data_IF_807717762757
#
_entry.id   IF_807717762757
#
_cell.length_a   1.000
_cell.length_b   1.000
_cell.length_c   1.000
_cell.angle_alpha   90.00
_cell.angle_beta   90.00
_cell.angle_gamma   90.00
#
_symmetry.space_group_name_H-M   'P 1'
#
loop_
_entity.id
_entity.type
_entity.pdbx_description
1 polymer ?
#
# COMPACT_ATOMS: atom_id res chain seq x y z
N UNK A 1 -32.01 31.26 6.85
CA UNK A 1 -31.67 30.08 8.01
C UNK A 1 -30.68 28.64 7.55
N UNK A 2 -29.52 29.34 7.23
CA UNK A 2 -28.41 28.56 6.95
C UNK A 2 -28.29 28.16 7.66
N UNK A 3 -28.28 26.40 7.46
CA UNK A 3 -27.61 25.52 8.33
C UNK A 3 -26.50 26.03 8.50
N UNK A 4 -25.99 26.07 9.39
CA UNK A 4 -24.22 25.22 9.46
C UNK A 4 -24.53 23.55 9.27
N UNK A 5 -23.09 23.08 8.33
CA UNK A 5 -23.55 21.71 8.56
C UNK A 5 -22.64 21.01 9.70
N UNK A 6 -23.16 20.17 10.27
CA UNK A 6 -22.83 19.42 11.07
C UNK A 6 -20.77 18.73 10.59
N UNK A 7 -20.18 18.85 11.90
CA UNK A 7 -19.02 18.54 12.12
C UNK A 7 -18.76 17.18 11.22
N UNK A 8 -19.85 16.55 11.22
CA UNK A 8 -19.31 14.59 10.79
C UNK A 8 -19.38 14.63 9.52
N UNK A 9 -20.31 16.12 8.69
CA UNK A 9 -19.58 15.80 7.35
C UNK A 9 -18.77 16.15 6.11
N UNK A 10 -17.66 16.64 6.97
CA UNK A 10 -16.55 16.74 6.68
C UNK A 10 -15.57 15.64 7.23
N UNK A 11 -16.07 14.63 7.65
CA UNK A 11 -14.91 13.02 7.99
C UNK A 11 -14.72 12.67 6.49
N UNK A 12 -15.37 12.84 5.84
CA UNK A 12 -15.21 11.56 4.26
C UNK A 12 -14.09 11.96 3.72
N UNK A 13 -12.51 11.29 4.38
CA UNK A 13 -12.18 10.40 4.12
C UNK A 13 -10.96 10.15 5.18
N UNK A 14 -11.27 9.78 6.15
CA UNK A 14 -10.26 9.43 7.22
C UNK A 14 -9.84 8.18 7.13
N UNK A 15 -9.07 7.84 6.30
CA UNK A 15 -8.56 6.66 6.43
C UNK A 15 -7.74 6.06 7.57
N UNK A 16 -7.28 4.76 8.05
CA UNK A 16 -6.75 4.18 9.18
C UNK A 16 -5.65 5.13 9.74
N UNK A 17 -5.76 5.04 10.93
CA UNK A 17 -4.49 6.14 11.56
C UNK A 17 -3.53 5.53 11.47
N UNK A 18 -2.33 6.01 10.98
CA UNK A 18 -1.17 5.58 10.57
C UNK A 18 0.19 6.03 11.30
N UNK A 19 -0.60 6.66 13.35
CA UNK A 19 0.65 6.97 14.22
C UNK A 19 1.25 5.75 14.68
N UNK A 20 1.20 4.23 14.47
CA UNK A 20 1.68 3.20 14.89
C UNK A 20 0.96 2.38 13.98
N UNK A 21 2.04 1.55 13.55
CA UNK A 21 1.70 0.36 12.05
C UNK A 21 2.53 -0.58 12.38
N UNK A 22 2.33 -2.10 12.15
CA UNK A 22 2.89 -2.72 12.02
C UNK A 22 3.71 -2.69 10.31
N UNK A 23 4.99 -3.11 10.24
CA UNK A 23 5.43 -3.26 8.70
C UNK A 23 4.84 -4.09 8.45
N UNK A 24 4.82 -4.31 7.37
CA UNK A 24 4.38 -5.60 6.17
C UNK A 24 6.50 -6.17 6.32
N UNK A 25 5.80 -7.73 6.12
CA UNK A 25 7.06 -8.61 6.37
C UNK A 25 6.60 -9.64 5.77
N UNK A 26 7.38 -10.35 5.13
CA UNK A 26 7.30 -11.55 3.91
C UNK A 26 7.61 -12.38 5.31
N UNK A 27 7.06 -13.68 5.19
CA UNK A 27 6.68 -14.72 5.78
C UNK A 27 6.49 -14.76 7.37
N UNK A 28 6.35 -13.54 7.91
CA UNK A 28 6.00 -13.04 9.37
C UNK A 28 4.11 -12.32 9.35
N UNK A 29 4.08 -11.50 8.48
CA UNK A 29 2.62 -10.67 8.77
C UNK A 29 1.95 -11.50 8.31
N UNK A 30 1.63 -12.82 8.16
CA UNK A 30 0.40 -13.78 7.50
C UNK A 30 -0.71 -13.26 8.61
N UNK A 31 -1.74 -13.93 8.10
CA UNK A 31 -2.90 -13.93 9.27
C UNK A 31 -2.97 -14.08 10.43
N UNK A 32 -2.08 -15.28 10.46
CA UNK A 32 -1.41 -15.71 11.97
C UNK A 32 -1.31 -14.54 12.86
N UNK A 33 0.04 -13.83 12.19
CA UNK A 33 0.78 -13.08 13.39
C UNK A 33 0.03 -11.97 13.49
N UNK A 34 -1.08 -11.47 12.47
CA UNK A 34 -2.00 -10.24 12.27
C UNK A 34 -3.14 -10.63 12.86
N UNK A 35 -3.41 -12.11 13.19
CA UNK A 35 -4.65 -12.33 14.60
C UNK A 35 -3.85 -11.90 16.14
N UNK A 36 -2.49 -12.66 15.87
CA UNK A 36 -1.65 -12.24 17.43
C UNK A 36 -1.58 -10.87 17.72
N UNK A 37 -1.36 -9.94 16.33
CA UNK A 37 -0.60 -8.54 16.51
C UNK A 37 -2.16 -7.81 17.17
N UNK A 38 -3.18 -8.24 16.72
CA UNK A 38 -4.70 -7.69 17.35
C UNK A 38 -4.57 -7.86 18.53
N UNK A 39 -4.17 -9.23 19.39
CA UNK A 39 -5.01 -9.50 20.90
C UNK A 39 -3.78 -8.11 21.70
N UNK A 40 -2.44 -7.57 21.13
CA UNK A 40 -1.77 -6.89 21.24
C UNK A 40 -1.95 -5.34 21.69
N UNK A 41 -2.72 -5.13 19.94
CA UNK A 41 -3.57 -3.80 20.00
C UNK A 41 -4.68 -3.40 19.29
N UNK A 42 -5.53 -2.94 19.51
CA UNK A 42 -7.17 -2.89 19.07
C UNK A 42 -7.36 -2.01 17.69
N UNK A 43 -5.93 -1.01 17.53
CA UNK A 43 -6.08 -0.13 17.28
C UNK A 43 -4.87 0.24 15.92
N UNK A 44 -3.74 -0.88 16.06
CA UNK A 44 -2.52 -0.42 15.32
C UNK A 44 -2.97 -0.91 13.36
N UNK A 45 -2.44 0.04 12.73
CA UNK A 45 -2.83 -0.38 11.19
C UNK A 45 -1.80 -1.64 11.21
N UNK A 46 -2.32 -2.84 10.68
CA UNK A 46 -1.63 -4.14 10.04
C UNK A 46 -1.34 -4.01 8.36
N UNK A 47 -0.34 -4.09 8.16
CA UNK A 47 0.11 -4.93 6.62
C UNK A 47 0.01 -5.99 6.32
N UNK A 48 -0.36 -6.61 5.45
CA UNK A 48 -0.36 -7.78 4.55
C UNK A 48 1.07 -7.99 4.54
N UNK A 49 1.77 -9.56 4.07
CA UNK A 49 3.01 -9.74 3.27
C UNK A 49 2.63 -8.86 1.70
N UNK A 50 3.82 -8.45 0.88
CA UNK A 50 3.79 -7.70 -0.17
C UNK A 50 3.37 -9.06 -1.01
N UNK A 51 2.11 -8.73 -1.80
CA UNK A 51 1.16 -9.42 -2.73
C UNK A 51 1.81 -8.76 -4.20
N UNK A 52 2.36 -9.28 -5.07
CA UNK A 52 2.26 -9.24 -6.74
C UNK A 52 1.34 -8.81 -7.32
N UNK A 53 1.11 -7.61 -8.01
CA UNK A 53 0.33 -7.73 -9.29
C UNK A 53 -0.27 -8.89 -9.70
N UNK A 54 1.06 -9.46 -10.48
CA UNK A 54 0.98 -11.14 -11.46
C UNK A 54 0.51 -12.00 -10.34
N UNK A 55 0.29 -12.15 -9.26
CA UNK A 55 -0.45 -13.02 -8.29
C UNK A 55 -1.55 -13.07 -8.34
N UNK A 56 -2.37 -11.93 -7.98
CA UNK A 56 -3.06 -11.49 -7.48
C UNK A 56 -4.12 -11.75 -9.11
N UNK A 57 -3.36 -11.06 -10.62
CA UNK A 57 -3.54 -11.20 -11.91
C UNK A 57 -4.16 -12.67 -12.47
N UNK A 58 -3.40 -13.44 -12.34
CA UNK A 58 -3.01 -14.66 -12.95
C UNK A 58 -2.66 -15.97 -11.78
N UNK A 59 -2.94 -15.95 -10.51
CA UNK A 59 -2.62 -16.89 -9.41
C UNK A 59 -3.72 -16.81 -8.66
N UNK A 60 -4.07 -17.41 -7.79
CA UNK A 60 -5.11 -17.39 -7.02
C UNK A 60 -5.81 -16.50 -6.04
N UNK A 61 -6.16 -14.97 -6.73
CA UNK A 61 -6.79 -14.03 -6.16
C UNK A 61 -7.17 -14.45 -4.73
N UNK A 62 -7.97 -15.18 -4.59
CA UNK A 62 -9.11 -15.08 -3.18
C UNK A 62 -7.78 -15.65 -2.13
N UNK A 63 -6.92 -16.72 -2.27
CA UNK A 63 -5.78 -16.91 -1.74
C UNK A 63 -4.74 -15.87 -1.24
N UNK A 64 -4.40 -14.90 -2.24
CA UNK A 64 -4.06 -14.06 -1.50
C UNK A 64 -4.14 -12.81 -0.95
N UNK A 65 -5.55 -13.13 -1.04
CA UNK A 65 -6.68 -11.77 -0.22
C UNK A 65 -7.31 -11.81 0.88
N UNK A 66 -7.28 -13.57 1.18
CA UNK A 66 -7.85 -13.76 2.37
C UNK A 66 -7.58 -13.15 3.21
N UNK A 67 -8.65 -12.63 4.38
CA UNK A 67 -8.32 -12.40 5.85
C UNK A 67 -9.43 -12.60 6.79
N UNK A 68 -9.33 -11.70 8.00
CA UNK A 68 -10.66 -12.11 8.85
C UNK A 68 -10.83 -10.69 8.93
N UNK A 69 -11.96 -10.43 9.84
CA UNK A 69 -12.63 -9.10 10.11
C UNK A 69 -11.86 -9.00 11.45
N UNK A 70 -11.41 -9.83 11.83
CA UNK A 70 -10.62 -9.63 13.23
C UNK A 70 -9.42 -8.94 12.97
N UNK A 71 -9.07 -8.69 11.85
CA UNK A 71 -7.53 -8.17 11.24
C UNK A 71 -7.76 -6.71 11.10
N UNK A 72 -8.62 -6.17 11.31
CA UNK A 72 -9.13 -4.60 10.61
C UNK A 72 -8.81 -3.57 11.76
N UNK A 73 -8.00 -2.61 11.53
CA UNK A 73 -7.32 -2.07 10.56
C UNK A 73 -7.04 -2.72 9.68
N UNK A 74 -6.24 -2.98 8.18
CA UNK A 74 -5.71 -3.87 7.48
C UNK A 74 -5.59 -3.19 6.27
N UNK A 75 -4.27 -2.63 5.96
CA UNK A 75 -3.74 -2.53 4.50
C UNK A 75 -3.42 -3.70 3.71
N UNK A 76 -3.47 -3.56 2.41
CA UNK A 76 -2.60 -4.40 1.41
C UNK A 76 -1.80 -4.11 0.72
N UNK A 77 -0.50 -4.26 0.70
CA UNK A 77 0.61 -4.09 0.54
C UNK A 77 1.00 -5.03 -0.98
N UNK A 78 0.68 -4.40 -1.67
CA UNK A 78 0.90 -4.94 -3.30
C UNK A 78 2.64 -4.36 -3.90
N UNK A 79 2.54 -5.19 -5.16
CA UNK A 79 4.24 -4.92 -5.50
C UNK A 79 3.91 -5.30 -7.24
N UNK A 80 4.69 -4.06 -8.07
CA UNK A 80 3.93 -4.15 -9.26
C UNK A 80 4.75 -2.68 -9.85
N UNK A 81 4.39 -2.52 -11.14
CA UNK A 81 4.85 -1.56 -11.61
C UNK A 81 4.11 -0.81 -13.01
N UNK A 82 2.84 -1.67 -13.19
CA UNK A 82 2.64 -1.71 -14.69
C UNK A 82 1.22 -0.83 -14.02
N UNK A 83 0.69 0.20 -14.47
CA UNK A 83 -0.15 1.19 -13.54
C UNK A 83 -1.82 0.09 -13.92
N UNK A 84 -2.25 -0.14 -14.91
CA UNK A 84 -3.51 -1.22 -15.21
C UNK A 84 -3.22 -1.74 -14.38
N UNK A 85 -2.15 -2.41 -14.49
CA UNK A 85 -2.39 -3.69 -12.98
C UNK A 85 -2.42 -3.37 -11.79
N UNK A 86 -2.07 -2.12 -11.20
CA UNK A 86 -1.34 -1.65 -10.09
C UNK A 86 -3.51 -0.94 -9.84
N UNK A 87 -3.82 -0.61 -11.30
CA UNK A 87 -5.29 0.17 -10.73
C UNK A 87 -5.81 -1.39 -10.48
N UNK A 88 -6.09 -2.24 -11.05
CA UNK A 88 -6.73 -3.47 -10.95
C UNK A 88 -6.30 -4.33 -9.62
N UNK A 89 -5.54 -4.17 -9.27
CA UNK A 89 -5.31 -4.66 -8.22
C UNK A 89 -5.78 -3.97 -6.71
N UNK A 90 -5.84 -2.07 -6.94
CA UNK A 90 -6.59 -1.69 -5.91
C UNK A 90 -7.67 -1.52 -5.79
N UNK A 91 -8.62 -1.88 -6.79
CA UNK A 91 -9.84 -2.10 -7.23
C UNK A 91 -10.48 -3.69 -6.29
N UNK A 92 -9.31 -4.67 -6.54
CA UNK A 92 -9.52 -6.14 -6.04
C UNK A 92 -9.16 -5.59 -4.50
N UNK A 93 -8.51 -4.58 -3.93
CA UNK A 93 -8.55 -4.56 -2.30
C UNK A 93 -9.48 -3.87 -2.15
N UNK A 94 -10.34 -3.03 -2.39
CA UNK A 94 -11.56 -2.70 -1.92
C UNK A 94 -12.22 -3.43 -1.96
N UNK A 95 -12.72 -4.58 -3.52
CA UNK A 95 -13.54 -5.53 -3.07
C UNK A 95 -13.78 -6.37 -2.45
N UNK A 96 -12.08 -6.66 -1.78
CA UNK A 96 -11.96 -7.40 -0.64
C UNK A 96 -12.15 -6.83 1.11
N UNK A 97 -12.80 -5.84 1.11
CA UNK A 97 -12.42 -4.90 2.12
C UNK A 97 -11.41 -4.30 3.05
N UNK A 98 -10.13 -4.29 2.23
CA UNK A 98 -9.05 -3.78 3.05
C UNK A 98 -9.41 -2.39 3.09
N UNK A 99 -8.71 -1.76 4.31
CA UNK A 99 -9.19 -0.14 4.71
C UNK A 99 -7.58 0.50 3.62
N UNK A 100 -7.07 0.29 3.29
CA UNK A 100 -5.62 0.84 2.37
C UNK A 100 -5.00 -0.24 1.51
N UNK A 101 -4.69 0.54 0.39
CA UNK A 101 -3.74 -0.29 -0.15
C UNK A 101 -2.38 1.20 -0.43
N UNK A 102 -1.26 -0.54 -0.63
CA UNK A 102 0.16 0.62 -0.15
C UNK A 102 0.64 -0.31 -1.32
N UNK A 103 1.41 0.92 -2.08
CA UNK A 103 2.75 0.27 -2.70
C UNK A 103 4.03 -0.02 -2.48
N UNK A 104 4.54 -1.25 -2.22
CA UNK A 104 5.87 -1.28 -2.62
C UNK A 104 7.00 -0.84 -3.04
N UNK A 105 7.55 -0.04 -2.76
CA UNK A 105 8.62 0.62 -3.36
C UNK A 105 9.96 0.83 -2.65
N UNK A 106 10.37 -0.06 -1.83
CA UNK A 106 11.25 0.04 -0.60
C UNK A 106 12.27 -1.42 -0.62
N UNK A 107 11.30 -2.49 -1.06
CA UNK A 107 11.65 -4.21 -1.03
C UNK A 107 13.68 -4.05 -1.97
N UNK A 108 14.71 -4.34 -1.48
CA UNK A 108 15.75 -4.05 -2.09
C UNK A 108 16.34 -5.57 -2.64
N UNK A 109 15.39 -6.42 -2.51
CA UNK A 109 15.72 -8.13 -2.70
C UNK A 109 15.93 -8.04 -4.25
N UNK A 110 16.79 -8.82 -4.55
CA UNK A 110 16.97 -9.40 -6.44
C UNK A 110 15.93 -10.11 -6.81
N UNK A 111 15.10 -10.52 -6.34
CA UNK A 111 13.74 -11.42 -6.44
C UNK A 111 12.78 -10.51 -6.92
N UNK A 112 12.70 -9.05 -6.57
CA UNK A 112 11.59 -8.08 -7.11
C UNK A 112 12.64 -7.18 -7.85
N UNK A 113 14.05 -6.76 -8.15
CA UNK A 113 14.30 -5.77 -9.01
C UNK A 113 14.55 -6.09 -10.77
N UNK A 114 14.73 -7.53 -10.93
CA UNK A 114 14.45 -8.17 -12.16
C UNK A 114 12.65 -7.78 -12.85
N UNK A 115 12.13 -7.74 -11.84
CA UNK A 115 10.68 -7.12 -12.20
C UNK A 115 10.08 -6.15 -11.98
N UNK A 116 11.29 -5.15 -11.64
CA UNK A 116 10.42 -3.86 -11.37
C UNK A 116 9.63 -3.38 -10.25
N UNK A 117 10.02 -4.29 -9.30
CA UNK A 117 9.53 -3.94 -7.96
C UNK A 117 10.56 -3.44 -6.71
N UNK A 118 9.54 -3.13 -6.05
CA UNK A 118 10.71 -2.54 -4.49
C UNK A 118 11.77 -1.49 -4.68
N UNK A 119 12.68 -1.44 -4.58
CA UNK A 119 13.15 -0.05 -3.92
C UNK A 119 13.58 0.35 -6.08
N UNK A 120 14.16 -0.30 -6.80
CA UNK A 120 14.51 0.01 -7.53
C UNK A 120 13.84 0.96 -8.53
N UNK A 121 12.25 1.00 -8.37
CA UNK A 121 11.62 2.14 -8.58
C UNK A 121 11.79 3.44 -7.89
N UNK A 122 12.58 3.57 -6.92
CA UNK A 122 13.14 4.52 -6.58
C UNK A 122 13.94 5.61 -8.06
N UNK A 123 14.49 4.93 -9.00
CA UNK A 123 15.00 5.15 -9.91
C UNK A 123 14.29 5.70 -11.07
N UNK A 124 12.74 4.90 -10.79
CA UNK A 124 11.49 6.09 -11.80
C UNK A 124 10.58 6.49 -10.93
N UNK A 125 10.98 7.61 -10.58
CA UNK A 125 9.74 8.18 -9.59
C UNK A 125 8.57 8.60 -10.63
N UNK A 126 8.68 9.03 -12.10
CA UNK A 126 7.68 9.01 -13.06
C UNK A 126 6.52 7.83 -13.05
N UNK A 127 7.26 6.80 -13.38
CA UNK A 127 6.55 5.06 -13.57
C UNK A 127 5.47 5.22 -11.94
N UNK A 128 6.53 5.72 -11.01
CA UNK A 128 5.57 5.40 -9.54
C UNK A 128 4.79 6.60 -9.34
N UNK A 129 4.57 7.42 -9.97
CA UNK A 129 3.84 8.73 -10.05
C UNK A 129 2.41 8.37 -11.17
N UNK A 130 2.55 7.32 -11.85
CA UNK A 130 1.27 6.82 -13.07
C UNK A 130 0.92 5.54 -12.19
N UNK A 131 1.95 4.82 -11.86
CA UNK A 131 0.96 4.07 -10.99
C UNK A 131 0.11 4.18 -9.80
N UNK A 132 0.35 5.30 -8.70
CA UNK A 132 -0.26 5.56 -7.74
C UNK A 132 -1.09 6.28 -8.08
N UNK A 133 -1.14 7.38 -9.56
CA UNK A 133 -2.80 7.70 -10.22
C UNK A 133 -3.59 6.89 -9.96
N UNK A 134 -3.21 6.32 -11.20
CA UNK A 134 -3.85 4.97 -11.87
C UNK A 134 -4.91 4.21 -10.40
N UNK A 135 -4.03 3.59 -9.66
CA UNK A 135 -4.49 3.07 -7.86
C UNK A 135 -5.34 4.17 -7.65
N UNK A 136 -5.21 5.34 -7.40
CA UNK A 136 -5.81 6.70 -7.44
C UNK A 136 -7.44 6.81 -7.69
N UNK A 137 -7.07 6.76 -8.68
CA UNK A 137 -8.32 7.17 -9.85
C UNK A 137 -9.17 5.50 -9.46
N UNK A 138 -8.45 4.38 -9.45
CA UNK A 138 -9.51 3.35 -9.56
C UNK A 138 -10.56 2.60 -8.29
N UNK A 139 -9.69 3.56 -7.11
CA UNK A 139 -10.43 2.85 -5.49
C UNK A 139 -10.72 4.21 -4.71
N UNK A 140 -11.56 3.85 -3.83
CA UNK A 140 -11.92 4.87 -2.71
C UNK A 140 -10.97 4.39 -1.98
N UNK A 141 -10.50 3.34 -1.23
CA UNK A 141 -9.16 3.36 -0.72
C UNK A 141 -8.31 4.37 -0.91
N UNK A 142 -7.89 4.24 0.72
CA UNK A 142 -6.26 5.67 0.20
C UNK A 142 -5.56 4.94 0.12
N UNK A 143 -4.57 5.70 -0.90
CA UNK A 143 -3.51 4.76 -1.44
C UNK A 143 -2.22 5.44 -1.10
N UNK A 144 -1.38 4.51 -0.55
CA UNK A 144 -0.02 5.12 0.12
C UNK A 144 1.06 4.20 -0.18
N UNK A 145 2.20 4.96 -0.60
CA UNK A 145 4.07 3.95 -0.66
C UNK A 145 4.43 4.04 0.80
N UNK A 146 4.83 2.80 0.24
CA UNK A 146 6.48 2.39 1.35
C UNK A 146 7.89 2.25 0.97
N UNK A 147 8.57 3.93 0.67
CA UNK A 147 9.94 3.40 0.46
C UNK A 147 10.99 3.53 1.30
N UNK A 148 12.01 3.84 0.69
CA UNK A 148 13.68 4.19 1.75
C UNK A 148 14.11 5.35 1.27
N UNK A 149 14.52 6.24 1.93
CA UNK A 149 15.64 7.20 1.61
C UNK A 149 16.17 7.28 0.43
N UNK A 150 16.71 6.04 0.09
CA UNK A 150 17.29 6.22 -1.40
C UNK A 150 17.60 5.25 -1.60
N UNK A 151 18.33 5.17 -3.17
CA UNK A 151 19.49 4.06 -3.71
C UNK A 151 20.33 4.25 -4.30
N UNK A 152 21.34 3.22 -4.20
CA UNK A 152 22.62 3.76 -4.80
C UNK A 152 22.73 4.34 -6.03
N UNK A 153 23.39 5.53 -5.62
CA UNK A 153 23.62 6.45 -6.85
C UNK A 153 22.30 7.62 -6.77
N UNK A 154 21.52 7.60 -6.07
CA UNK A 154 20.22 8.32 -5.56
C UNK A 154 20.09 8.25 -4.38
N UNK A 155 20.87 9.07 -3.55
CA UNK A 155 21.30 9.52 -1.93
C UNK A 155 20.83 10.33 -1.51
N UNK A 156 20.83 11.60 -2.56
CA UNK A 156 20.61 13.17 -1.67
C UNK A 156 19.59 13.27 -1.02
N UNK A 157 19.44 14.37 -0.51
CA UNK A 157 18.51 14.60 0.27
C UNK A 157 17.51 15.18 -1.04
N UNK A 158 17.90 15.94 -2.12
CA UNK A 158 17.08 16.66 -3.39
C UNK A 158 17.01 15.93 -4.07
N UNK A 159 17.25 14.28 -4.01
CA UNK A 159 16.57 12.99 -4.79
C UNK A 159 15.49 12.93 -4.21
N UNK A 160 15.94 12.36 -2.77
CA UNK A 160 14.98 12.32 -2.07
C UNK A 160 13.17 13.21 -2.03
N UNK A 161 13.68 14.45 -2.10
CA UNK A 161 12.43 15.53 -2.21
C UNK A 161 11.81 15.55 -3.84
N UNK A 162 12.82 15.19 -4.75
CA UNK A 162 12.20 15.09 -5.97
C UNK A 162 11.38 13.89 -6.14
N UNK A 163 11.99 12.48 -5.65
CA UNK A 163 11.18 11.75 -5.43
C UNK A 163 9.84 11.74 -4.88
N UNK A 164 9.65 12.34 -3.72
CA UNK A 164 8.44 12.78 -2.96
C UNK A 164 7.31 13.54 -3.81
N UNK A 165 7.94 14.61 -4.28
CA UNK A 165 6.98 15.74 -5.00
C UNK A 165 6.53 14.95 -5.95
N UNK A 166 7.33 14.24 -7.06
CA UNK A 166 6.52 13.46 -7.92
C UNK A 166 5.17 12.16 -7.67
N UNK A 167 5.53 11.87 -6.78
CA UNK A 167 4.83 10.51 -6.54
C UNK A 167 3.53 11.19 -5.35
N UNK A 168 3.54 12.07 -5.07
CA UNK A 168 2.88 13.23 -3.46
C UNK A 168 1.39 13.30 -4.54
#
# INVERSE_FOLDING_TARGET
MSGIPSEDTLLHNSGPSRRFCVAPMMDWTTSHYRYLARQLSRHTLLYTEMVTTGALIHGDTARFLRHDEAEYPLALQLGGSDAGELAHCARLAQQYGFDEVNLNVGCPSDRVQNNMIGACLMGHPDKVAEGVRAMIEATELPVTVKHRIGIDGRESWDDLCEFVEKVS
#
